data_IF_007351644237
#
_entry.id   IF_007351644237
#
_cell.length_a   1.000
_cell.length_b   1.000
_cell.length_c   1.000
_cell.angle_alpha   90.00
_cell.angle_beta   90.00
_cell.angle_gamma   90.00
#
_symmetry.space_group_name_H-M   'P 1'
#
loop_
_entity.id
_entity.type
_entity.pdbx_description
1 polymer ?
#
# COMPACT_ATOMS: atom_id res chain seq x y z
N UNK A 1 -2.91 -16.05 -16.24
CA UNK A 1 -3.92 -15.78 -15.76
C UNK A 1 -4.87 -15.28 -15.63
N UNK A 2 -4.24 -13.33 -15.77
CA UNK A 2 -5.51 -12.23 -15.30
C UNK A 2 -5.61 -11.84 -16.77
N UNK A 3 -4.78 -12.52 -17.51
CA UNK A 3 -5.41 -12.43 -18.95
C UNK A 3 -6.44 -12.59 -19.27
N UNK A 4 -6.46 -14.23 -19.47
CA UNK A 4 -7.27 -14.95 -19.49
C UNK A 4 -8.46 -14.68 -18.65
N UNK A 5 -8.86 -14.64 -17.34
CA UNK A 5 -9.81 -13.72 -16.53
C UNK A 5 -10.44 -12.69 -17.48
N UNK A 6 -9.72 -12.04 -17.89
CA UNK A 6 -10.10 -10.62 -18.95
C UNK A 6 -10.91 -10.89 -19.88
N UNK A 7 -10.34 -11.74 -20.88
CA UNK A 7 -10.51 -11.90 -22.09
C UNK A 7 -11.91 -13.30 -21.74
N UNK A 8 -11.88 -13.97 -20.98
CA UNK A 8 -13.50 -14.68 -20.72
C UNK A 8 -14.53 -14.37 -20.50
N UNK A 9 -14.21 -13.00 -19.55
CA UNK A 9 -15.12 -12.46 -18.61
C UNK A 9 -14.87 -11.11 -18.69
N UNK A 10 -15.43 -10.24 -19.77
CA UNK A 10 -14.54 -8.61 -19.97
C UNK A 10 -14.95 -7.69 -19.10
N UNK A 11 -16.38 -8.13 -18.58
CA UNK A 11 -17.14 -7.61 -17.38
C UNK A 11 -16.32 -6.58 -16.59
N UNK A 12 -15.60 -8.21 -15.81
CA UNK A 12 -15.01 -8.57 -14.69
C UNK A 12 -13.83 -7.45 -14.64
N UNK A 13 -13.45 -7.16 -15.72
CA UNK A 13 -12.22 -5.89 -16.02
C UNK A 13 -12.36 -4.45 -15.33
N UNK A 14 -13.69 -3.96 -15.66
CA UNK A 14 -13.93 -2.64 -15.31
C UNK A 14 -14.86 -2.78 -14.00
N UNK A 15 -15.29 -3.91 -13.03
CA UNK A 15 -15.55 -4.26 -12.20
C UNK A 15 -14.37 -4.23 -10.96
N UNK A 16 -13.27 -5.12 -11.56
CA UNK A 16 -12.22 -4.99 -10.58
C UNK A 16 -11.50 -3.31 -10.37
N UNK A 17 -11.54 -2.50 -10.98
CA UNK A 17 -11.46 -0.75 -11.00
C UNK A 17 -12.38 0.27 -10.17
N UNK A 18 -13.65 -1.03 -9.92
CA UNK A 18 -14.16 -0.34 -9.15
C UNK A 18 -14.48 -0.73 -8.00
N UNK A 19 -13.75 -1.76 -7.26
CA UNK A 19 -14.42 -2.92 -6.44
C UNK A 19 -13.41 -2.15 -5.38
N UNK A 20 -14.12 -1.92 -3.85
CA UNK A 20 -12.74 -0.91 -2.94
C UNK A 20 -11.81 -1.63 -2.54
N UNK A 21 -11.40 -2.95 -3.06
CA UNK A 21 -10.60 -3.76 -2.26
C UNK A 21 -9.69 -4.05 -3.19
N UNK A 22 -10.49 -4.75 -4.50
CA UNK A 22 -9.44 -5.14 -5.56
C UNK A 22 -8.64 -4.15 -6.52
N UNK A 23 -8.94 -2.97 -6.45
CA UNK A 23 -8.47 -1.58 -7.05
C UNK A 23 -7.54 -1.08 -6.73
N UNK A 24 -7.42 -1.63 -4.75
CA UNK A 24 -5.72 -1.26 -4.55
C UNK A 24 -5.00 -1.91 -4.52
N UNK A 25 -5.37 -3.36 -5.19
CA UNK A 25 -4.21 -4.30 -5.99
C UNK A 25 -3.53 -4.35 -7.14
N UNK A 26 -4.62 -3.72 -7.86
CA UNK A 26 -4.58 -3.40 -9.44
C UNK A 26 -2.37 -2.81 -9.56
N UNK A 27 -1.98 -1.74 -8.99
CA UNK A 27 -0.50 -1.36 -8.70
C UNK A 27 0.24 -2.32 -8.53
N UNK A 28 -0.39 -3.61 -7.84
CA UNK A 28 0.81 -4.89 -7.36
C UNK A 28 1.34 -5.08 -8.91
N UNK A 29 0.20 -5.42 -9.79
CA UNK A 29 0.90 -5.44 -11.58
C UNK A 29 2.28 -4.74 -11.84
N UNK A 30 2.08 -3.73 -11.84
CA UNK A 30 2.96 -2.67 -12.04
C UNK A 30 3.97 -2.49 -11.37
N UNK A 31 3.82 -2.51 -9.92
CA UNK A 31 5.55 -2.84 -9.27
C UNK A 31 6.18 -4.18 -9.81
N UNK A 32 5.34 -5.15 -10.00
CA UNK A 32 6.11 -6.70 -10.53
C UNK A 32 6.53 -5.98 -11.68
N UNK A 33 6.25 -5.49 -13.53
CA UNK A 33 6.37 -5.47 -14.03
C UNK A 33 7.64 -4.46 -13.71
N UNK A 34 7.69 -3.32 -12.80
CA UNK A 34 8.94 -2.11 -12.99
C UNK A 34 10.59 -3.37 -11.80
N UNK A 35 9.75 -4.68 -10.96
CA UNK A 35 10.78 -5.09 -10.12
C UNK A 35 11.06 -6.40 -11.49
N UNK A 36 10.31 -6.63 -12.44
CA UNK A 36 10.87 -7.36 -12.97
C UNK A 36 12.13 -6.42 -13.95
N UNK A 37 11.84 -5.29 -14.58
CA UNK A 37 13.12 -4.58 -14.95
C UNK A 37 14.19 -3.90 -14.58
N UNK A 38 14.24 -4.23 -12.75
CA UNK A 38 14.89 -3.62 -12.12
C UNK A 38 16.14 -4.96 -12.21
N UNK A 39 15.43 -6.21 -11.73
CA UNK A 39 16.37 -7.10 -11.98
C UNK A 39 16.82 -7.78 -13.55
N UNK A 40 16.34 -7.64 -14.66
CA UNK A 40 17.04 -7.35 -16.22
C UNK A 40 18.15 -6.53 -16.07
N UNK A 41 18.17 -5.47 -15.51
CA UNK A 41 18.68 -3.76 -15.36
C UNK A 41 20.16 -4.61 -14.62
N UNK A 42 20.02 -5.35 -13.06
CA UNK A 42 20.81 -5.53 -12.41
C UNK A 42 21.65 -6.37 -12.88
N UNK A 43 20.93 -7.76 -13.13
CA UNK A 43 21.63 -9.20 -14.09
C UNK A 43 21.94 -9.09 -15.08
N UNK A 44 21.25 -8.50 -16.07
CA UNK A 44 21.03 -9.02 -17.55
C UNK A 44 22.13 -7.85 -18.18
N UNK A 45 22.08 -6.53 -17.42
CA UNK A 45 22.96 -5.31 -18.43
C UNK A 45 23.96 -5.57 -17.81
N UNK A 46 24.86 -5.73 -18.99
CA UNK A 46 26.64 -5.63 -18.71
C UNK A 46 27.41 -5.83 -19.94
N UNK A 47 28.98 -6.42 -19.49
CA UNK A 47 29.45 -6.45 -21.12
C UNK A 47 29.38 -7.51 -21.56
N UNK A 48 28.82 -8.61 -21.05
CA UNK A 48 28.45 -9.72 -21.63
C UNK A 48 27.00 -9.75 -22.77
N UNK A 49 26.40 -8.69 -22.62
CA UNK A 49 24.86 -9.18 -23.07
C UNK A 49 25.00 -8.09 -24.36
N UNK A 50 25.69 -6.98 -24.36
CA UNK A 50 25.74 -6.13 -25.40
C UNK A 50 25.14 -4.88 -25.13
N UNK A 51 25.01 -3.99 -26.25
CA UNK A 51 24.95 -2.10 -25.85
C UNK A 51 23.20 -2.51 -26.14
N UNK A 52 22.28 -2.89 -27.05
CA UNK A 52 20.93 -3.37 -27.07
C UNK A 52 19.96 -3.40 -25.72
N UNK A 53 20.91 -4.55 -24.92
CA UNK A 53 19.78 -4.32 -23.93
C UNK A 53 19.75 -3.24 -22.99
N UNK A 54 20.93 -2.88 -22.65
CA UNK A 54 21.15 -0.85 -21.69
C UNK A 54 20.18 -0.29 -22.42
N UNK A 55 19.97 0.04 -23.90
CA UNK A 55 19.04 1.02 -24.81
C UNK A 55 17.89 0.51 -24.34
N UNK A 56 17.14 -1.10 -24.86
CA UNK A 56 16.02 -1.37 -24.44
C UNK A 56 15.57 -0.62 -22.93
N UNK A 57 16.66 -1.77 -21.93
CA UNK A 57 16.05 -0.59 -20.53
C UNK A 57 16.02 0.29 -20.14
N UNK A 58 16.66 1.25 -21.07
CA UNK A 58 16.72 2.93 -20.84
C UNK A 58 15.05 3.01 -21.44
N UNK A 59 14.88 2.84 -22.68
CA UNK A 59 13.24 2.70 -23.24
C UNK A 59 12.53 1.99 -22.20
N UNK A 60 12.18 1.63 -21.64
CA UNK A 60 11.51 0.31 -20.74
C UNK A 60 11.49 1.25 -19.11
N UNK A 61 12.40 1.94 -18.96
CA UNK A 61 12.37 2.71 -17.93
C UNK A 61 11.65 4.11 -18.13
N UNK A 62 11.19 4.67 -18.94
CA UNK A 62 10.73 5.88 -19.50
C UNK A 62 9.36 5.63 -19.51
N UNK A 63 8.57 4.08 -20.24
CA UNK A 63 7.90 3.89 -20.04
C UNK A 63 7.12 3.49 -18.93
N UNK A 64 8.44 3.41 -17.87
CA UNK A 64 7.76 2.30 -16.92
C UNK A 64 7.24 3.98 -15.71
N UNK A 65 8.27 5.00 -15.98
CA UNK A 65 8.10 6.12 -15.51
C UNK A 65 6.47 7.02 -15.80
N UNK A 66 6.21 6.87 -17.02
CA UNK A 66 4.98 7.35 -17.53
C UNK A 66 3.49 6.66 -16.80
N UNK A 67 3.91 5.11 -16.95
CA UNK A 67 3.06 4.18 -16.14
C UNK A 67 2.84 3.91 -14.31
N UNK A 68 3.87 4.34 -14.28
CA UNK A 68 3.88 4.91 -13.01
C UNK A 68 2.85 6.01 -12.22
N UNK A 69 3.40 7.08 -12.66
CA UNK A 69 2.50 8.14 -12.60
C UNK A 69 0.85 8.48 -13.24
N UNK A 70 0.67 7.58 -14.14
CA UNK A 70 -0.39 7.18 -14.71
C UNK A 70 -1.04 6.83 -13.73
N UNK A 71 -0.79 5.30 -12.86
CA UNK A 71 -1.33 4.76 -12.12
C UNK A 71 -1.80 5.30 -10.85
N UNK A 72 -0.59 5.88 -10.32
CA UNK A 72 -0.79 6.70 -9.21
C UNK A 72 -2.02 7.93 -9.38
N UNK A 73 -2.43 8.58 -10.47
CA UNK A 73 -3.08 9.76 -10.48
C UNK A 73 -4.06 8.78 -10.87
N UNK A 74 -4.50 7.84 -11.55
CA UNK A 74 -6.01 7.07 -12.23
C UNK A 74 -6.50 6.52 -11.09
N UNK A 75 -5.76 5.75 -10.55
CA UNK A 75 -6.24 5.08 -9.21
C UNK A 75 -6.83 5.88 -8.14
N UNK A 76 -5.98 6.64 -7.62
CA UNK A 76 -6.49 7.48 -6.24
C UNK A 76 -7.96 8.17 -7.21
N UNK A 77 -7.61 8.91 -8.33
CA UNK A 77 -8.80 9.86 -8.65
C UNK A 77 -10.14 8.89 -8.92
N UNK A 78 -9.78 7.62 -9.46
CA UNK A 78 -11.09 6.71 -9.37
C UNK A 78 -11.48 6.62 -8.30
N UNK A 79 -11.15 6.38 -7.06
CA UNK A 79 -11.15 6.18 -5.76
C UNK A 79 -11.80 7.17 -4.87
N UNK A 80 -11.33 8.20 -5.10
CA UNK A 80 -11.88 9.17 -4.21
C UNK A 80 -12.94 9.88 -5.27
N UNK A 81 -13.38 9.56 -6.38
CA UNK A 81 -14.62 9.56 -7.43
C UNK A 81 -15.66 8.69 -7.15
N UNK A 82 -15.68 7.01 -6.15
CA UNK A 82 -16.25 6.24 -6.69
C UNK A 82 -16.55 5.65 -5.01
N UNK A 83 -15.31 5.70 -4.35
CA UNK A 83 -15.72 5.09 -3.04
C UNK A 83 -15.82 5.90 -2.46
N UNK A 84 -16.34 5.39 -0.71
CA UNK A 84 -16.10 5.76 0.27
C UNK A 84 -15.34 5.22 1.52
N UNK A 85 -14.47 6.11 1.82
CA UNK A 85 -13.60 5.46 2.91
C UNK A 85 -13.75 5.80 3.70
N UNK A 86 -14.02 5.12 5.32
CA UNK A 86 -14.29 5.90 6.51
C UNK A 86 -12.65 5.28 7.25
N UNK A 87 -12.68 5.87 8.36
CA UNK A 87 -11.24 6.13 9.26
C UNK A 87 -11.10 4.87 9.80
N UNK A 88 -11.71 4.25 9.66
CA UNK A 88 -11.96 2.53 10.60
C UNK A 88 -11.29 1.72 10.09
N UNK A 89 -11.80 1.67 8.62
CA UNK A 89 -11.00 0.66 7.65
C UNK A 89 -9.75 1.21 6.81
N UNK A 90 -9.43 2.20 7.53
CA UNK A 90 -8.01 2.85 6.98
C UNK A 90 -6.90 1.61 6.97
N UNK A 91 -6.00 1.31 6.14
CA UNK A 91 -4.96 0.06 6.06
C UNK A 91 -3.92 0.46 5.55
N UNK A 92 -2.12 0.45 5.43
CA UNK A 92 -1.42 0.74 4.86
C UNK A 92 -1.54 0.32 3.22
N UNK A 93 -2.39 -0.40 3.21
CA UNK A 93 -2.61 -1.24 1.45
C UNK A 93 -2.91 0.66 1.14
N UNK A 94 -3.72 1.35 1.32
CA UNK A 94 -4.18 2.53 0.67
C UNK A 94 -2.82 3.38 -0.11
N UNK A 95 -1.75 3.12 0.46
CA UNK A 95 -0.10 3.52 -0.44
C UNK A 95 0.02 2.95 -1.95
N UNK A 96 -0.58 1.94 -2.40
CA UNK A 96 0.01 0.63 -2.89
C UNK A 96 -0.57 1.42 -4.27
N UNK A 97 -1.69 2.34 -4.40
CA UNK A 97 -1.40 3.18 -5.77
C UNK A 97 -0.42 3.79 -5.95
N UNK A 98 0.53 4.27 -5.07
CA UNK A 98 1.55 5.02 -5.01
C UNK A 98 2.82 4.40 -5.44
N UNK A 99 2.82 3.50 -5.08
CA UNK A 99 3.72 2.27 -4.94
C UNK A 99 4.94 1.84 -6.07
N UNK A 100 4.06 2.46 -7.40
CA UNK A 100 5.39 2.05 -8.71
C UNK A 100 6.14 3.32 -8.89
N UNK A 101 5.67 4.40 -8.22
CA UNK A 101 6.26 5.37 -8.36
C UNK A 101 7.86 5.18 -7.44
N UNK A 102 7.73 4.68 -6.40
CA UNK A 102 8.99 3.66 -5.35
C UNK A 102 9.71 3.00 -5.86
N UNK A 103 9.15 2.22 -6.81
CA UNK A 103 10.21 1.60 -7.75
C UNK A 103 10.67 2.24 -8.90
N UNK A 104 10.92 3.94 -9.12
CA UNK A 104 11.46 4.64 -10.04
C UNK A 104 13.10 4.72 -9.58
N UNK A 105 13.03 5.19 -8.56
CA UNK A 105 14.45 5.51 -8.03
C UNK A 105 15.63 4.30 -7.67
N UNK A 106 14.90 3.42 -7.12
CA UNK A 106 15.41 2.20 -7.43
C UNK A 106 16.03 1.46 -8.43
N UNK A 107 15.06 1.78 -9.87
CA UNK A 107 15.30 1.13 -11.26
C UNK A 107 16.57 2.32 -11.65
N UNK A 108 15.91 3.92 -11.62
CA UNK A 108 17.11 4.65 -11.89
C UNK A 108 18.44 4.67 -11.31
N UNK A 109 18.78 3.95 -10.15
CA UNK A 109 19.71 3.94 -9.45
C UNK A 109 20.82 2.86 -10.29
N UNK A 110 20.19 1.61 -10.37
CA UNK A 110 20.64 0.75 -10.82
C UNK A 110 21.04 1.07 -12.38
N UNK A 111 20.11 1.33 -13.29
CA UNK A 111 20.14 2.01 -14.50
C UNK A 111 21.50 3.00 -15.10
N UNK A 112 21.46 3.89 -14.11
CA UNK A 112 22.48 4.58 -14.16
C UNK A 112 24.10 4.85 -13.90
N UNK A 113 23.89 3.37 -12.89
CA UNK A 113 25.19 2.82 -12.87
C UNK A 113 25.84 2.10 -14.26
N UNK A 114 24.81 1.78 -14.94
CA UNK A 114 25.19 0.94 -16.04
C UNK A 114 24.63 2.10 -17.67
N UNK A 115 24.62 3.08 -17.18
CA UNK A 115 24.28 4.44 -18.17
C UNK A 115 25.71 5.62 -18.03
N UNK A 116 25.70 6.08 -19.69
CA UNK A 116 27.06 7.44 -18.64
C UNK A 116 26.69 9.09 -19.56
N UNK A 117 27.40 9.72 -18.92
CA UNK A 117 26.73 11.08 -19.68
C UNK A 117 25.27 11.58 -19.49
N UNK A 118 24.84 12.59 -20.07
CA UNK A 118 23.26 13.21 -19.50
C UNK A 118 22.42 12.46 -19.51
N UNK A 119 22.47 10.99 -20.72
CA UNK A 119 21.36 10.16 -20.22
C UNK A 119 20.90 9.63 -18.85
N UNK A 120 22.39 9.56 -18.17
CA UNK A 120 22.27 9.08 -16.85
C UNK A 120 21.85 9.85 -15.73
N UNK A 121 22.30 10.89 -16.28
CA UNK A 121 22.00 12.35 -15.47
C UNK A 121 20.44 12.20 -15.58
N UNK A 122 20.13 12.55 -16.57
CA UNK A 122 18.51 12.19 -16.75
C UNK A 122 17.72 11.51 -16.19
N UNK A 123 18.09 10.34 -16.03
CA UNK A 123 17.47 8.95 -15.50
C UNK A 123 17.23 9.05 -13.68
N UNK A 124 18.56 9.72 -13.59
CA UNK A 124 19.00 10.45 -11.93
C UNK A 124 17.96 11.18 -11.44
N UNK A 125 17.72 12.40 -12.27
CA UNK A 125 16.66 13.28 -12.13
C UNK A 125 15.55 13.17 -11.75
N UNK A 126 14.49 12.35 -13.09
CA UNK A 126 13.57 11.88 -13.26
C UNK A 126 12.83 10.53 -12.10
N UNK A 127 14.24 9.96 -11.62
CA UNK A 127 14.38 8.84 -10.37
C UNK A 127 14.31 9.75 -9.10
N UNK A 128 14.68 10.86 -8.72
CA UNK A 128 14.30 11.67 -7.75
C UNK A 128 13.44 12.19 -7.66
N UNK A 129 12.49 13.07 -8.51
CA UNK A 129 11.34 13.47 -9.06
C UNK A 129 10.45 12.44 -8.44
N UNK A 130 10.27 11.49 -9.16
CA UNK A 130 8.76 10.94 -9.03
C UNK A 130 9.43 9.71 -7.87
N UNK A 131 10.78 9.69 -7.26
CA UNK A 131 10.70 9.00 -5.89
C UNK A 131 10.17 10.00 -4.77
N UNK A 132 10.11 11.60 -4.77
CA UNK A 132 9.86 12.63 -4.05
C UNK A 132 8.19 11.81 -4.15
N UNK A 133 7.51 11.92 -5.08
CA UNK A 133 6.22 11.77 -5.64
C UNK A 133 5.45 10.77 -4.19
N UNK A 134 6.33 9.82 -5.13
CA UNK A 134 6.01 8.23 -4.13
C UNK A 134 5.60 8.08 -2.34
N UNK A 135 7.41 8.80 -2.23
CA UNK A 135 7.79 8.95 -0.68
C UNK A 135 6.48 9.94 -0.18
N UNK A 136 6.65 11.25 -0.58
CA UNK A 136 5.66 11.79 0.04
C UNK A 136 3.88 11.62 0.27
N UNK A 137 3.72 11.32 -1.14
CA UNK A 137 2.22 10.76 -0.82
C UNK A 137 1.93 9.92 0.33
N UNK A 138 3.12 8.53 0.43
CA UNK A 138 3.05 8.01 1.33
C UNK A 138 3.09 8.62 2.45
N UNK A 139 4.07 9.65 2.94
CA UNK A 139 3.85 10.64 3.90
C UNK A 139 2.71 10.68 5.19
N UNK A 140 1.80 11.31 3.95
CA UNK A 140 0.50 11.85 3.62
C UNK A 140 -0.52 10.33 4.33
N UNK A 141 -0.36 9.76 3.76
CA UNK A 141 -1.22 8.35 4.14
C UNK A 141 -0.95 7.86 5.43
N UNK A 142 0.85 7.86 5.73
CA UNK A 142 0.95 7.38 6.90
C UNK A 142 0.24 8.62 8.69
N UNK A 143 0.04 9.99 8.38
CA UNK A 143 -0.80 10.59 9.11
C UNK A 143 -1.83 9.96 9.24
N UNK A 144 -2.98 9.53 7.80
CA UNK A 144 -4.20 8.89 8.41
C UNK A 144 -3.81 7.54 9.06
N UNK A 145 -3.35 7.24 8.71
CA UNK A 145 -3.21 5.40 9.15
C UNK A 145 -2.59 5.17 10.78
N UNK A 146 -1.37 6.37 11.38
CA UNK A 146 -1.36 6.46 12.50
C UNK A 146 -2.64 7.07 13.49
N UNK A 147 -3.51 8.12 12.47
CA UNK A 147 -4.82 8.79 13.17
C UNK A 147 -5.41 7.81 13.73
N UNK A 148 -5.84 6.43 12.46
CA UNK A 148 -6.77 5.32 12.60
C UNK A 148 -6.16 4.20 13.59
N UNK A 149 -4.75 4.58 14.16
CA UNK A 149 -4.14 3.33 15.39
C UNK A 149 -4.06 4.02 16.62
N UNK A 150 -4.37 5.00 16.24
CA UNK A 150 -4.78 6.25 17.83
C UNK A 150 -6.21 5.68 18.38
N UNK A 151 -7.51 5.96 17.70
CA UNK A 151 -8.44 5.63 17.52
C UNK A 151 -8.88 4.93 17.72
N UNK A 152 -8.41 3.67 16.97
CA UNK A 152 -8.93 2.26 16.65
C UNK A 152 -8.13 0.97 17.38
N UNK A 153 -7.96 0.16 17.20
CA UNK A 153 -7.41 -1.27 17.94
C UNK A 153 -6.83 -1.54 16.72
N UNK A 154 -5.79 -1.92 17.08
CA UNK A 154 -5.12 -2.97 15.93
C UNK A 154 -5.81 -3.76 14.73
N UNK A 155 -5.43 -3.95 13.52
CA UNK A 155 -6.26 -4.45 12.17
C UNK A 155 -6.97 -5.90 13.36
N UNK A 156 -8.08 -6.45 12.17
CA UNK A 156 -8.13 -7.91 12.31
C UNK A 156 -7.41 -9.14 11.79
N UNK A 157 -6.87 -9.65 12.85
CA UNK A 157 -5.59 -10.70 12.66
C UNK A 157 -4.95 -11.06 11.67
N UNK A 158 -6.14 -11.25 10.07
CA UNK A 158 -6.01 -11.43 9.00
C UNK A 158 -5.52 -10.02 7.82
N UNK A 159 -5.43 -8.71 8.14
CA UNK A 159 -4.97 -7.76 7.72
C UNK A 159 -3.80 -7.34 8.54
N UNK A 160 -3.48 -7.96 9.89
CA UNK A 160 -1.67 -7.67 10.17
C UNK A 160 -1.10 -7.47 9.76
N UNK A 161 -0.85 -8.58 8.71
CA UNK A 161 0.65 -8.81 7.79
C UNK A 161 0.73 -7.64 7.17
N UNK A 162 -0.15 -6.97 6.71
CA UNK A 162 -0.50 -5.69 5.63
C UNK A 162 -0.07 -4.87 6.38
N UNK A 163 0.17 -4.12 7.80
CA UNK A 163 0.54 -3.52 8.16
C UNK A 163 2.40 -3.32 8.01
N UNK A 164 2.65 -4.25 7.38
CA UNK A 164 4.33 -4.49 7.01
C UNK A 164 4.77 -3.71 5.56
N UNK A 165 3.47 -2.62 4.77
CA UNK A 165 3.30 -2.21 3.66
C UNK A 165 4.12 -0.99 4.17
N UNK A 166 4.03 -0.47 5.31
CA UNK A 166 4.53 0.79 5.88
C UNK A 166 6.00 0.93 6.07
N UNK A 167 6.58 -0.21 6.04
CA UNK A 167 7.83 -0.33 5.59
C UNK A 167 8.59 -0.30 4.25
N UNK A 168 7.70 -0.35 3.29
CA UNK A 168 8.01 0.04 1.77
C UNK A 168 8.92 0.98 1.38
N UNK A 169 7.86 2.56 1.97
CA UNK A 169 8.37 3.57 1.33
C UNK A 169 9.74 4.05 1.37
N UNK A 170 9.85 4.03 2.93
CA UNK A 170 11.30 4.20 3.23
C UNK A 170 11.88 3.70 3.13
N UNK A 171 12.02 2.19 3.12
CA UNK A 171 13.10 1.12 2.43
C UNK A 171 13.09 1.25 0.85
N UNK A 172 12.13 1.47 -0.20
CA UNK A 172 12.69 2.09 -1.49
C UNK A 172 12.94 3.07 -1.45
N UNK A 173 12.67 4.16 -0.68
CA UNK A 173 13.26 6.11 -0.95
C UNK A 173 14.69 5.41 -0.88
N UNK A 174 15.23 4.93 0.30
CA UNK A 174 16.46 4.79 0.68
C UNK A 174 17.33 4.18 -0.10
N UNK A 175 17.38 2.99 -0.99
CA UNK A 175 17.67 2.35 -2.10
C UNK A 175 17.95 2.95 -3.24
N UNK A 176 16.82 4.02 -3.58
CA UNK A 176 16.63 4.69 -4.78
C UNK A 176 17.50 5.61 -4.75
N UNK A 177 17.63 6.62 -3.42
CA UNK A 177 18.12 8.09 -3.50
C UNK A 177 19.56 7.70 -2.86
N UNK A 178 19.66 6.68 -2.41
CA UNK A 178 21.58 6.55 -1.99
C UNK A 178 22.07 5.88 -2.89
N UNK A 179 21.42 4.88 -3.84
CA UNK A 179 22.24 4.13 -5.42
C UNK A 179 22.20 5.47 -6.01
N UNK A 180 21.36 6.75 -6.46
CA UNK A 180 21.27 7.64 -7.69
C UNK A 180 22.23 8.63 -6.86
N UNK A 181 22.25 9.16 -5.77
CA UNK A 181 23.00 9.73 -5.51
C UNK A 181 24.58 9.39 -5.50
N UNK A 182 25.21 7.90 -5.44
CA UNK A 182 26.37 7.23 -5.39
C UNK A 182 26.72 7.22 -7.12
N UNK A 183 25.93 7.99 -8.27
CA UNK A 183 26.05 7.80 -9.51
C UNK A 183 26.30 9.53 -9.64
N UNK A 184 26.19 10.35 -9.03
CA UNK A 184 26.34 11.84 -9.37
C UNK A 184 27.70 12.18 -9.40
N UNK A 185 28.54 11.91 -9.10
CA UNK A 185 30.27 12.46 -9.20
C UNK A 185 30.77 12.20 -10.52
N UNK A 186 30.09 10.89 -10.95
CA UNK A 186 30.38 10.02 -12.04
C UNK A 186 29.53 11.07 -13.50
N UNK A 187 28.26 11.48 -13.03
CA UNK A 187 27.37 11.38 -14.22
C UNK A 187 27.30 13.15 -14.45
N UNK A 188 27.87 13.71 -13.02
CA UNK A 188 27.52 15.65 -13.43
C UNK A 188 28.08 16.26 -14.26
N UNK A 189 28.08 17.23 -15.18
CA UNK A 189 28.58 18.14 -16.03
C UNK A 189 29.39 19.32 -15.57
N UNK A 190 30.45 20.06 -15.34
CA UNK A 190 31.18 20.93 -15.23
C UNK A 190 30.41 22.19 -14.58
N UNK A 191 29.39 22.61 -15.52
CA UNK A 191 29.03 23.73 -14.84
C UNK A 191 27.56 22.84 -14.91
N UNK A 192 27.42 22.22 -13.98
CA UNK A 192 25.88 21.73 -13.49
C UNK A 192 26.09 23.01 -11.74
N UNK A 193 24.60 23.66 -12.33
CA UNK A 193 24.35 24.52 -10.88
C UNK A 193 25.42 25.57 -11.00
N UNK A 194 25.82 25.66 -12.31
CA UNK A 194 26.79 27.33 -12.37
C UNK A 194 28.27 27.15 -13.46
N UNK A 195 28.57 27.70 -13.79
CA UNK A 195 30.10 27.70 -14.63
C UNK A 195 31.10 27.36 -13.17
N UNK A 196 31.37 25.96 -14.04
CA UNK A 196 32.81 25.22 -12.90
C UNK A 196 31.93 24.63 -11.34
N UNK A 197 30.39 24.82 -11.29
CA UNK A 197 30.02 24.10 -10.01
C UNK A 197 29.88 23.22 -9.77
N UNK A 198 29.57 22.14 -11.41
CA UNK A 198 29.44 20.38 -11.36
C UNK A 198 29.94 19.92 -10.11
N UNK A 199 31.46 19.81 -10.31
CA UNK A 199 31.75 18.58 -9.04
C UNK A 199 31.27 18.57 -7.89
N UNK A 200 31.80 20.52 -7.48
CA UNK A 200 31.20 20.24 -5.93
C UNK A 200 30.08 20.01 -5.90
N UNK A 201 28.90 20.88 -6.61
CA UNK A 201 27.20 20.13 -6.97
C UNK A 201 27.28 18.66 -6.50
N UNK A 202 27.87 18.14 -7.47
CA UNK A 202 28.05 16.40 -7.34
C UNK A 202 28.25 15.38 -5.75
N UNK A 203 29.05 15.93 -5.53
CA UNK A 203 29.56 15.85 -3.97
C UNK A 203 28.59 15.91 -2.95
N UNK A 204 27.96 17.24 -2.92
CA UNK A 204 26.94 17.88 -1.93
C UNK A 204 25.90 16.69 -1.91
N UNK A 205 25.46 16.79 -2.79
CA UNK A 205 24.43 16.16 -3.35
C UNK A 205 24.72 14.23 -3.01
N UNK A 206 25.98 14.06 -3.40
CA UNK A 206 25.93 12.11 -2.68
C UNK A 206 26.04 12.31 -1.58
N UNK A 207 26.49 13.48 -0.91
CA UNK A 207 26.44 13.31 0.53
C UNK A 207 25.21 14.04 1.05
N UNK A 208 24.44 14.55 0.95
CA UNK A 208 22.96 14.95 1.33
C UNK A 208 22.15 13.46 1.04
N UNK A 209 22.46 12.35 -0.24
CA UNK A 209 21.61 11.81 -0.50
C UNK A 209 21.76 10.48 0.42
N UNK A 210 23.01 10.28 0.66
CA UNK A 210 23.31 9.24 2.11
C UNK A 210 23.02 9.79 2.99
N UNK A 211 22.69 10.97 3.99
CA UNK A 211 22.43 11.52 5.10
C UNK A 211 20.53 11.19 5.18
N UNK A 212 20.43 11.67 3.92
CA UNK A 212 18.89 11.65 3.69
C UNK A 212 18.19 10.43 3.68
N UNK A 213 19.08 8.92 2.79
CA UNK A 213 18.81 7.90 3.41
C UNK A 213 19.17 6.82 4.69
N UNK A 214 20.25 7.56 5.29
CA UNK A 214 20.15 7.29 6.87
C UNK A 214 19.47 7.94 7.41
N UNK A 215 18.70 9.24 7.87
CA UNK A 215 17.58 9.60 8.18
C UNK A 215 16.14 8.83 8.17
N UNK A 216 15.80 8.29 6.78
CA UNK A 216 15.27 7.98 6.73
C UNK A 216 15.29 6.32 7.28
N UNK A 217 15.98 5.69 7.20
CA UNK A 217 16.56 4.07 7.54
C UNK A 217 16.18 4.19 9.20
N UNK A 218 15.66 5.02 10.03
CA UNK A 218 15.26 4.68 10.86
C UNK A 218 13.98 5.13 11.29
N UNK A 219 13.01 5.68 10.15
CA UNK A 219 11.80 5.18 10.06
C UNK A 219 11.53 4.14 9.21
N UNK A 220 12.19 3.40 8.65
CA UNK A 220 11.67 2.24 8.28
C UNK A 220 11.76 0.71 9.15
N UNK A 221 12.86 0.99 10.20
CA UNK A 221 13.21 0.62 11.48
C UNK A 221 11.46 0.62 12.31
N UNK A 222 11.41 1.60 12.28
CA UNK A 222 10.19 2.22 13.49
C UNK A 222 8.84 1.23 12.74
N UNK A 223 8.95 1.50 11.93
CA UNK A 223 7.17 0.70 11.26
C UNK A 223 7.88 -0.87 11.62
N UNK A 224 8.98 -1.50 10.98
CA UNK A 224 9.40 -2.75 11.15
C UNK A 224 9.10 -3.26 12.89
N UNK A 225 9.45 -2.62 13.62
CA UNK A 225 9.42 -2.79 14.62
C UNK A 225 7.83 -3.24 15.26
N UNK A 226 7.50 -2.11 14.53
CA UNK A 226 5.68 -1.54 15.00
C UNK A 226 5.07 -2.75 14.22
N UNK A 227 4.97 -2.98 13.03
CA UNK A 227 4.75 -4.02 12.57
C UNK A 227 4.86 -5.23 13.09
N UNK A 228 6.58 -5.73 13.63
CA UNK A 228 6.36 -7.23 14.63
C UNK A 228 5.88 -7.08 15.77
N UNK A 229 5.45 -5.78 16.81
CA UNK A 229 4.78 -5.96 18.06
C UNK A 229 3.32 -6.07 17.56
N UNK A 230 2.76 -5.45 16.52
CA UNK A 230 1.60 -5.46 16.52
C UNK A 230 1.10 -7.53 15.68
N UNK A 231 1.99 -8.32 15.69
CA UNK A 231 2.10 -9.97 15.53
C UNK A 231 2.26 -10.85 16.87
N UNK A 232 2.97 -10.16 17.39
CA UNK A 232 2.80 -10.60 18.92
C UNK A 232 1.63 -11.50 19.76
N UNK A 233 0.29 -11.04 19.62
CA UNK A 233 -0.81 -11.38 20.03
C UNK A 233 -1.07 -12.18 19.54
N UNK A 234 -1.05 -12.37 17.51
CA UNK A 234 -1.55 -13.58 17.20
C UNK A 234 -0.61 -14.60 17.37
N UNK A 235 0.63 -14.43 17.13
CA UNK A 235 1.79 -15.78 17.49
C UNK A 235 1.86 -16.68 18.26
N UNK A 236 1.33 -15.74 19.92
CA UNK A 236 1.08 -16.30 21.08
C UNK A 236 -0.56 -17.57 21.01
N UNK A 237 -1.39 -16.83 20.22
CA UNK A 237 -2.93 -17.56 20.26
C UNK A 237 -2.64 -18.52 19.19
N UNK A 238 -2.19 -19.00 18.25
CA UNK A 238 -1.41 -19.96 16.82
C UNK A 238 -2.82 -19.47 16.09
N UNK A 239 -3.62 -18.55 16.27
CA UNK A 239 -5.15 -19.02 15.38
C UNK A 239 -4.66 -18.14 14.08
N UNK A 240 -3.68 -17.59 13.10
CA UNK A 240 -3.45 -17.36 11.87
C UNK A 240 -3.66 -17.60 11.02
N UNK A 241 -5.39 -17.66 9.66
CA UNK A 241 -5.38 -18.22 8.95
C UNK A 241 -4.23 -17.36 7.74
N UNK A 242 -4.10 -18.40 6.57
CA UNK A 242 -3.09 -17.76 5.49
C UNK A 242 -4.22 -16.80 4.76
N UNK A 243 -3.39 -15.66 4.51
CA UNK A 243 -4.31 -14.59 3.86
C UNK A 243 -3.02 -14.09 2.61
N UNK A 244 -3.66 -13.68 1.48
CA UNK A 244 -2.29 -13.38 0.30
C UNK A 244 -2.09 -12.30 1.15
N UNK A 245 -2.42 -11.56 1.92
CA UNK A 245 -1.77 -10.35 2.96
C UNK A 245 -0.49 -10.77 3.61
N UNK A 246 -0.13 -12.03 4.27
CA UNK A 246 1.15 -12.62 4.31
C UNK A 246 2.27 -12.52 3.30
N UNK A 247 1.87 -12.08 1.92
CA UNK A 247 3.42 -11.51 1.26
C UNK A 247 3.95 -9.66 1.60
N UNK A 248 3.26 -9.81 2.28
CA UNK A 248 3.36 -8.37 3.01
C UNK A 248 4.75 -8.74 3.58
N UNK A 249 4.52 -9.68 4.81
CA UNK A 249 6.03 -10.17 5.34
C UNK A 249 7.11 -10.09 4.64
N UNK A 250 7.01 -10.28 3.20
CA UNK A 250 8.57 -10.54 2.11
C UNK A 250 8.20 -8.96 1.76
N UNK A 251 7.62 -8.76 0.93
CA UNK A 251 7.92 -7.46 -0.08
C UNK A 251 8.36 -6.05 0.04
N UNK A 252 8.20 -5.40 1.19
CA UNK A 252 8.25 -4.09 1.77
C UNK A 252 9.80 -4.22 2.76
N UNK A 253 9.41 -5.68 3.28
CA UNK A 253 10.97 -5.85 3.81
C UNK A 253 12.54 -6.25 3.17
N UNK A 254 11.82 -6.90 1.41
CA UNK A 254 12.69 -6.45 0.48
C UNK A 254 13.67 -5.03 0.12
N UNK A 255 12.76 -3.78 0.73
CA UNK A 255 13.42 -3.15 0.42
C UNK A 255 14.11 -2.33 1.90
N UNK A 256 13.40 -3.05 2.76
CA UNK A 256 14.36 -2.62 4.00
C UNK A 256 15.67 -2.65 4.09
N UNK A 257 15.83 -4.44 3.64
CA UNK A 257 17.29 -5.09 3.27
C UNK A 257 18.26 -4.48 2.53
N UNK A 258 17.15 -4.62 1.41
CA UNK A 258 18.10 -3.17 0.15
C UNK A 258 18.65 -2.16 1.12
N UNK A 259 17.89 -1.41 1.49
CA UNK A 259 18.09 0.06 2.03
C UNK A 259 19.57 -0.32 2.60
N UNK A 260 19.42 -0.92 4.26
CA UNK A 260 20.30 -1.52 4.88
C UNK A 260 21.72 -1.21 4.70
N UNK A 261 21.90 -2.29 2.99
CA UNK A 261 22.96 -2.47 2.23
C UNK A 261 23.39 -1.06 1.67
N UNK A 262 22.57 -0.53 1.08
CA UNK A 262 22.78 0.77 0.24
C UNK A 262 23.26 1.78 1.48
N UNK A 263 23.19 1.95 2.72
CA UNK A 263 23.37 2.27 3.57
C UNK A 263 25.04 1.83 3.99
N UNK A 264 24.86 1.14 4.39
CA UNK A 264 26.19 0.30 4.64
C UNK A 264 27.32 0.44 3.61
N UNK A 265 27.07 0.52 2.62
CA UNK A 265 27.94 0.68 1.33
C UNK A 265 28.36 2.38 1.25
N UNK A 266 27.00 3.51 1.52
CA UNK A 266 27.13 4.54 1.08
C UNK A 266 28.32 5.13 2.72
N UNK A 267 28.44 4.61 3.47
CA UNK A 267 29.09 4.39 4.52
C UNK A 267 30.79 3.72 5.08
N UNK A 268 31.34 4.06 3.48
CA UNK A 268 32.37 2.89 3.43
C UNK A 268 32.47 1.43 3.96
N UNK A 269 31.35 0.55 3.80
CA UNK A 269 31.21 -0.84 3.89
C UNK A 269 31.34 -0.50 5.40
N UNK A 270 30.67 0.17 6.26
CA UNK A 270 30.01 -0.08 7.52
C UNK A 270 29.59 -1.59 8.35
N UNK A 271 30.83 -2.67 8.54
CA UNK A 271 30.31 -3.61 9.57
C UNK A 271 29.26 -3.94 9.65
N UNK A 272 28.63 -3.46 10.60
CA UNK A 272 27.91 -3.23 11.62
C UNK A 272 26.34 -3.34 10.83
N UNK A 273 26.21 -2.23 10.45
CA UNK A 273 24.81 -2.01 8.87
C UNK A 273 25.01 -3.73 8.07
N UNK A 274 26.43 -3.66 7.67
CA UNK A 274 26.03 -5.28 6.86
C UNK A 274 26.13 -6.09 7.54
N UNK A 275 26.10 -6.45 8.62
CA UNK A 275 25.47 -7.77 9.71
C UNK A 275 24.34 -7.91 9.84
N UNK A 276 23.66 -6.36 9.90
CA UNK A 276 22.36 -5.98 9.92
C UNK A 276 21.61 -6.73 8.81
N UNK A 277 22.59 -6.45 7.53
CA UNK A 277 21.72 -6.35 6.44
C UNK A 277 21.40 -8.10 5.77
N UNK A 278 22.74 -8.53 6.58
CA UNK A 278 22.53 -10.18 6.66
C UNK A 278 21.89 -10.67 7.24
N UNK A 279 21.57 -10.19 8.21
CA UNK A 279 20.71 -10.98 9.67
C UNK A 279 18.68 -11.09 9.09
N UNK A 280 18.98 -9.78 8.12
CA UNK A 280 17.55 -9.74 7.63
C UNK A 280 17.38 -10.03 6.73
N UNK A 281 18.52 -10.63 5.51
CA UNK A 281 18.69 -11.12 4.64
C UNK A 281 18.30 -12.92 4.72
N UNK A 282 18.91 -13.17 5.54
CA UNK A 282 18.33 -14.61 6.37
C UNK A 282 17.20 -14.79 6.92
N UNK A 283 16.45 -13.62 7.76
CA UNK A 283 15.15 -13.95 8.25
C UNK A 283 14.34 -13.46 6.84
N UNK A 284 14.42 -13.12 6.05
CA UNK A 284 13.22 -12.82 5.02
C UNK A 284 13.39 -14.11 4.33
N UNK A 285 14.61 -14.78 3.62
CA UNK A 285 14.70 -15.92 3.19
C UNK A 285 14.03 -17.05 3.53
N UNK A 286 13.80 -17.44 5.34
CA UNK A 286 13.40 -18.26 5.68
C UNK A 286 11.66 -17.60 5.73
N UNK A 287 11.41 -16.55 6.11
CA UNK A 287 9.79 -15.82 5.69
C UNK A 287 9.40 -16.38 4.29
N UNK A 288 10.67 -16.22 3.30
CA UNK A 288 9.63 -16.37 1.67
C UNK A 288 9.26 -17.66 2.10
N UNK A 289 10.28 -18.90 2.62
CA UNK A 289 10.08 -19.74 2.44
C UNK A 289 8.66 -20.23 3.01
N UNK A 290 8.51 -19.90 4.62
CA UNK A 290 7.33 -20.25 5.33
C UNK A 290 5.57 -19.78 4.57
N UNK A 291 6.16 -18.64 3.74
CA UNK A 291 4.80 -18.12 3.36
C UNK A 291 4.66 -18.84 2.16
N UNK A 292 5.40 -19.03 0.87
CA UNK A 292 5.11 -19.75 -0.03
C UNK A 292 4.89 -21.51 0.40
N UNK A 293 5.24 -22.07 1.33
CA UNK A 293 4.97 -23.13 1.97
C UNK A 293 3.32 -23.09 2.38
N UNK A 294 3.23 -21.98 2.89
CA UNK A 294 1.91 -21.89 3.81
C UNK A 294 0.35 -22.14 2.44
N UNK A 295 1.07 -20.88 1.32
CA UNK A 295 0.19 -20.55 0.26
C UNK A 295 -0.19 -22.21 -0.48
N UNK A 296 0.75 -22.87 -0.69
CA UNK A 296 0.54 -24.55 -0.95
C UNK A 296 0.25 -24.78 0.05
N UNK A 297 0.23 -25.26 0.91
CA UNK A 297 -1.03 -25.69 1.68
C UNK A 297 -2.41 -25.09 1.28
N UNK A 298 -2.43 -23.86 1.48
CA UNK A 298 -3.78 -23.21 1.34
C UNK A 298 -4.47 -23.61 -0.04
N UNK A 299 -3.69 -23.82 -1.31
CA UNK A 299 -4.33 -24.26 -2.61
C UNK A 299 -4.82 -25.48 -1.80
N UNK A 300 -3.70 -26.50 -1.57
CA UNK A 300 -4.14 -28.30 -0.95
C UNK A 300 -5.56 -28.19 -0.09
N UNK A 301 -5.60 -27.39 0.79
CA UNK A 301 -6.77 -27.91 1.56
C UNK A 301 -8.09 -26.15 0.99
N UNK A 302 -7.69 -26.28 -0.19
CA UNK A 302 -8.89 -25.04 -0.68
C UNK A 302 -9.63 -23.87 0.10
N UNK A 303 -8.43 -23.66 0.86
CA UNK A 303 -8.98 -22.48 1.33
C UNK A 303 -8.36 -20.96 0.54
N UNK A 304 -7.41 -21.34 -0.43
CA UNK A 304 -7.75 -19.79 -1.22
C UNK A 304 -7.78 -21.07 -2.68
N UNK A 305 -8.41 -19.87 -4.06
CA UNK A 305 -8.86 -20.59 -5.00
C UNK A 305 -9.54 -21.27 -4.88
N UNK A 306 -10.97 -21.51 -4.16
CA UNK A 306 -11.98 -21.94 -3.96
C UNK A 306 -13.34 -20.78 -3.51
N UNK A 307 -14.50 -21.35 -4.85
CA UNK A 307 -15.49 -20.64 -4.49
C UNK A 307 -16.08 -20.45 -2.81
N UNK A 308 -16.39 -18.87 -2.80
CA UNK A 308 -17.04 -18.61 -1.51
C UNK A 308 -15.73 -18.51 -0.03
N UNK A 309 -14.48 -18.56 -0.45
CA UNK A 309 -13.37 -18.39 0.44
C UNK A 309 -12.65 -17.17 0.30
N UNK A 310 -12.77 -16.69 1.18
CA UNK A 310 -11.41 -15.35 1.47
C UNK A 310 -12.19 -14.73 0.61
N UNK A 311 -11.09 -14.04 -0.57
CA UNK A 311 -11.22 -12.80 -1.30
C UNK A 311 -12.75 -13.11 -1.97
N UNK A 312 -12.99 -13.86 -2.33
CA UNK A 312 -14.19 -14.72 -3.46
C UNK A 312 -15.11 -14.88 -2.34
N UNK A 313 -15.12 -14.53 -1.25
CA UNK A 313 -16.63 -14.41 -0.63
C UNK A 313 -17.67 -13.61 -0.72
N UNK A 314 -17.42 -12.20 -1.11
CA UNK A 314 -18.27 -11.09 -1.27
C UNK A 314 -17.82 -11.36 -2.75
N UNK A 315 -17.61 -11.98 -3.71
CA UNK A 315 -17.58 -11.53 -4.91
C UNK A 315 -18.17 -12.57 -5.90
N UNK A 316 -19.36 -12.31 -6.45
CA UNK A 316 -19.88 -13.47 -7.26
C UNK A 316 -21.20 -13.58 -6.93
N UNK A 317 -22.02 -12.39 -6.92
CA UNK A 317 -23.25 -12.40 -6.32
C UNK A 317 -23.85 -13.63 -5.77
N UNK A 318 -23.16 -14.29 -5.15
CA UNK A 318 -23.64 -15.63 -4.01
C UNK A 318 -24.94 -14.96 -3.16
N UNK A 319 -25.76 -15.51 -3.07
CA UNK A 319 -26.98 -15.41 -2.35
C UNK A 319 -27.16 -16.02 -0.69
N UNK A 320 -25.84 -15.16 -0.05
CA UNK A 320 -25.93 -15.60 1.02
C UNK A 320 -26.84 -16.82 1.89
N UNK A 321 -26.70 -18.32 2.09
CA UNK A 321 -27.61 -19.29 2.47
C UNK A 321 -27.61 -18.28 4.38
N UNK A 322 -28.75 -17.80 4.52
CA UNK A 322 -29.35 -17.69 5.62
C UNK A 322 -28.95 -18.49 6.54
N UNK A 323 -28.02 -18.62 7.57
CA UNK A 323 -27.45 -19.76 8.61
C UNK A 323 -28.61 -19.59 9.55
N UNK A 324 -29.64 -20.15 9.36
CA UNK A 324 -31.10 -19.58 10.29
C UNK A 324 -31.55 -21.20 10.22
N UNK A 325 -31.50 -22.23 11.20
CA UNK A 325 -32.13 -23.78 11.12
C UNK A 325 -31.37 -24.66 12.34
N UNK A 326 -29.89 -24.57 11.83
CA UNK A 326 -29.12 -26.07 12.16
C UNK A 326 -29.04 -25.48 14.07
N UNK A 327 -29.08 -24.70 14.50
CA UNK A 327 -28.93 -24.35 16.28
C UNK A 327 -29.87 -25.47 17.08
N UNK A 328 -31.56 -25.02 16.40
CA UNK A 328 -32.37 -24.78 17.23
C UNK A 328 -33.18 -26.61 17.19
N UNK A 329 -32.81 -27.27 16.21
CA UNK A 329 -33.42 -28.81 16.69
C UNK A 329 -32.15 -29.57 17.43
N UNK A 330 -31.34 -29.24 17.62
CA UNK A 330 -30.46 -30.37 18.21
C UNK A 330 -30.71 -29.93 19.68
N UNK A 331 -31.65 -29.31 20.38
CA UNK A 331 -31.85 -28.91 21.77
C UNK A 331 -33.44 -29.37 21.67
N UNK A 332 -34.10 -30.11 21.16
CA UNK A 332 -35.71 -30.42 21.43
C UNK A 332 -35.74 -31.62 21.66
N UNK A 333 -34.39 -32.64 21.38
CA UNK A 333 -34.72 -34.12 20.87
C UNK A 333 -34.41 -34.97 22.22
N UNK A 334 -34.33 -34.53 23.25
CA UNK A 334 -33.46 -34.94 24.80
C UNK A 334 -34.26 -34.81 25.65
N UNK A 335 -36.13 -34.69 25.75
CA UNK A 335 -36.82 -35.40 26.94
C UNK A 335 -37.83 -36.05 26.54
N UNK A 336 -37.96 -37.00 26.95
CA UNK A 336 -38.80 -37.88 26.64
C UNK A 336 -39.62 -39.03 27.62
N UNK A 337 -40.56 -38.17 28.00
CA UNK A 337 -41.65 -39.52 28.93
C UNK A 337 -42.84 -38.87 29.28
N UNK A 338 -43.94 -39.78 29.78
CA UNK A 338 -45.18 -39.45 28.97
C UNK A 338 -46.73 -39.36 29.73
N UNK A 339 -47.41 -39.06 28.98
CA UNK A 339 -49.05 -38.88 29.27
C UNK A 339 -49.99 -38.03 29.15
N UNK A 340 -51.02 -38.34 28.54
CA UNK A 340 -52.37 -38.03 28.25
C UNK A 340 -52.47 -37.14 27.10
N UNK A 341 -53.56 -37.56 26.59
CA UNK A 341 -55.22 -37.74 26.51
C UNK A 341 -56.19 -36.62 25.77
N UNK A 342 -56.01 -36.47 24.73
CA UNK A 342 -57.46 -36.02 24.40
C UNK A 342 -57.45 -34.45 24.43
N UNK A 343 -58.02 -33.97 22.60
CA UNK A 343 -58.63 -33.17 22.16
C UNK A 343 -58.41 -32.21 20.73
N UNK A 344 -59.52 -32.96 19.99
CA UNK A 344 -59.38 -32.16 18.49
C UNK A 344 -60.52 -30.67 17.91
N UNK A 345 -60.12 -30.18 17.16
CA UNK A 345 -60.07 -28.96 16.56
C UNK A 345 -60.81 -27.88 16.48
N UNK A 346 -60.71 -26.84 17.24
CA UNK A 346 -61.58 -25.50 16.54
C UNK A 346 -60.78 -24.80 15.35
N UNK A 347 -62.03 -24.53 14.20
CA UNK A 347 -61.73 -23.43 13.16
C UNK A 347 -61.41 -22.03 13.11
N UNK A 348 -60.40 -21.97 12.14
CA UNK A 348 -60.28 -19.61 12.43
C UNK A 348 -59.87 -19.59 10.74
N UNK A 349 -60.53 -19.60 9.76
CA UNK A 349 -60.31 -18.39 8.99
C UNK A 349 -58.92 -17.42 8.28
N UNK A 350 -58.90 -18.28 7.48
CA UNK A 350 -58.13 -17.39 5.90
C UNK A 350 -58.86 -16.02 5.96
N UNK A 351 -58.01 -14.95 5.78
CA UNK A 351 -57.93 -13.73 5.65
C UNK A 351 -57.03 -13.04 4.73
N UNK A 352 -57.50 -12.92 3.18
CA UNK A 352 -56.78 -12.09 2.18
C UNK A 352 -57.09 -11.05 1.82
N UNK A 353 -56.32 -9.74 2.13
CA UNK A 353 -56.82 -8.45 1.44
C UNK A 353 -55.68 -7.92 1.05
N UNK A 354 -55.62 -6.75 -0.27
CA UNK A 354 -54.73 -6.69 -0.98
C UNK A 354 -53.89 -5.52 -1.75
N UNK A 355 -53.03 -5.77 -2.47
CA UNK A 355 -52.22 -4.63 -3.21
C UNK A 355 -53.58 -3.26 -3.18
N UNK A 356 -52.53 -2.30 -3.43
CA UNK A 356 -53.00 -1.12 -4.26
C UNK A 356 -52.30 0.06 -4.36
N UNK A 357 -52.19 0.91 -5.08
CA UNK A 357 -51.22 2.20 -5.50
C UNK A 357 -50.48 2.92 -4.80
N UNK A 358 -49.71 4.07 -4.74
CA UNK A 358 -49.62 5.12 -4.37
C UNK A 358 -50.03 6.37 -4.75
N UNK A 359 -49.78 7.93 -4.64
CA UNK A 359 -48.96 8.72 -5.22
C UNK A 359 -48.59 9.50 -3.93
N UNK A 360 -47.39 9.73 -4.81
CA UNK A 360 -46.29 11.25 -4.46
C UNK A 360 -46.73 11.89 -3.50
N UNK A 361 -45.80 12.52 -2.82
CA UNK A 361 -45.43 13.48 -1.85
C UNK A 361 -43.84 14.36 -1.80
N UNK A 362 -43.93 15.63 -2.73
CA UNK A 362 -43.52 16.71 -2.60
C UNK A 362 -42.03 16.69 -1.26
N UNK A 363 -41.59 16.78 -1.98
CA UNK A 363 -40.06 17.87 -1.58
C UNK A 363 -40.70 19.01 -1.26
N UNK A 364 -40.32 19.25 0.42
CA UNK A 364 -40.11 20.96 1.28
C UNK A 364 -38.74 21.42 1.30
N UNK A 365 -38.14 22.37 1.21
CA UNK A 365 -37.04 22.74 1.59
C UNK A 365 -37.80 24.18 2.41
N UNK A 366 -37.47 24.28 3.42
CA UNK A 366 -37.19 25.75 4.61
C UNK A 366 -36.54 26.23 4.87
N UNK A 367 -35.94 27.00 3.90
CA UNK A 367 -35.36 28.49 4.41
C UNK A 367 -35.54 29.28 5.68
N UNK A 368 -34.30 29.06 6.52
CA UNK A 368 -34.53 30.25 7.52
C UNK A 368 -33.27 30.88 8.04
N UNK A 369 -33.11 31.71 6.84
CA UNK A 369 -31.87 32.73 7.32
C UNK A 369 -32.49 34.31 7.52
N UNK A 370 -33.04 34.91 8.68
CA UNK A 370 -32.74 36.06 8.47
C UNK A 370 -31.88 36.73 10.06
N UNK A 371 -31.13 37.90 9.02
CA UNK A 371 -30.15 39.14 10.10
C UNK A 371 -31.14 40.05 10.66
N UNK A 372 -29.89 40.10 11.96
CA UNK A 372 -30.48 41.68 12.19
C UNK A 372 -29.06 41.89 13.01
N UNK A 373 -28.91 42.60 12.69
CA UNK A 373 -26.94 43.61 12.60
C UNK A 373 -27.01 44.69 14.18
N UNK A 374 -25.70 45.22 14.21
CA UNK A 374 -24.99 46.13 14.78
C UNK A 374 -25.34 46.54 15.92
N UNK A 375 -24.21 47.28 16.58
CA UNK A 375 -24.13 47.30 18.01
C UNK A 375 -22.91 47.59 18.62
N UNK A 376 -21.99 48.66 17.73
CA UNK A 376 -20.81 49.12 17.98
C UNK A 376 -20.78 49.45 19.38
N UNK A 377 -19.63 49.18 20.15
CA UNK A 377 -19.25 49.75 21.79
C UNK A 377 -17.70 50.17 22.01
N UNK A 378 -17.58 51.58 22.29
CA UNK A 378 -15.83 51.65 22.05
C UNK A 378 -15.80 52.72 23.52
N UNK A 379 -15.08 52.45 24.19
CA UNK A 379 -14.42 53.20 25.25
C UNK A 379 -13.22 53.02 25.80
N UNK A 380 -12.23 53.59 25.21
CA UNK A 380 -11.27 54.39 25.64
C UNK A 380 -10.42 53.77 27.24
N UNK A 381 -9.60 53.59 27.69
CA UNK A 381 -8.26 54.44 27.45
C UNK A 381 -7.36 54.39 27.95
N UNK A 382 -5.78 54.31 27.96
CA UNK A 382 -4.67 55.23 28.67
C UNK A 382 -3.47 54.79 28.23
N UNK A 383 -2.73 55.93 28.01
CA UNK A 383 -1.40 55.70 27.28
C UNK A 383 -0.45 55.48 28.18
N UNK A 384 0.38 54.62 28.35
CA UNK A 384 2.04 55.08 27.77
C UNK A 384 3.02 54.02 27.26
N UNK A 385 3.57 54.87 26.49
CA UNK A 385 5.35 55.01 26.17
C UNK A 385 6.07 53.86 26.04
N UNK A 386 6.19 53.72 24.19
CA UNK A 386 7.68 53.70 23.86
C UNK A 386 8.84 53.43 24.48
N UNK A 387 9.70 52.31 24.04
CA UNK A 387 10.98 52.28 23.45
C UNK A 387 11.33 51.13 23.52
N UNK A 388 12.20 51.08 22.41
CA UNK A 388 13.33 50.41 21.97
C UNK A 388 14.34 49.36 22.69
N UNK A 389 14.21 48.22 22.08
CA UNK A 389 15.59 47.62 21.58
C UNK A 389 15.37 46.00 20.70
#
# INVERSE_FOLDING_TARGET
MISLRFYLYPSTFKASFLHPTESLFIPAAAISFGTILINITQYGVGPKTGYWLQEIMTMLYWIYCGLALLFSCVIYLIMWSTQTFTISQMTPVWIFPAYPLLICGPHAGNLAAKTSGDRALDIIISGFTLQGIGFLVSLMIYSAFLYRLMTQKLPKESLRPAMFISVGPSGFTIAGVVSMGQQLPRVMHADFMGPGNGEFAARVSMIMANWLGLWLWGLAFWFFFVSVGAHWSCARRGNMDFAMTWYSFVFPNTALTTATFAIAKSLNHNRGIEIVGCVLTVALAVTWCVVSAMMVRAVVLRQILWPQKQEDRDEGGWKEVAVEGQRDQGRRGAEGSPGELDEEPEHGTVEQKPNDAGPARRLSWSRGWEEKGSGFGRWRGDDSVVRDV
#
